data_IF_221457750975
#
_entry.id   IF_221457750975
#
_cell.length_a   1.000
_cell.length_b   1.000
_cell.length_c   1.000
_cell.angle_alpha   90.00
_cell.angle_beta   90.00
_cell.angle_gamma   90.00
#
_symmetry.space_group_name_H-M   'P 1'
#
loop_
_entity.id
_entity.type
_entity.pdbx_description
1 polymer ?
#
# COMPACT_ATOMS: atom_id res chain seq x y z
N UNK A 1 -11.16 -39.98 34.64
CA UNK A 1 -12.11 -38.53 34.19
C UNK A 1 -11.38 -38.26 33.14
N UNK A 2 -11.75 -38.07 32.12
CA UNK A 2 -10.83 -37.58 30.42
C UNK A 2 -11.49 -36.34 30.50
N UNK A 3 -10.17 -35.23 30.01
CA UNK A 3 -10.50 -33.81 30.05
C UNK A 3 -10.76 -33.39 28.55
N UNK A 4 -12.37 -33.67 28.40
CA UNK A 4 -12.54 -33.49 27.56
C UNK A 4 -11.88 -31.68 26.98
N UNK A 5 -11.15 -31.68 26.18
CA UNK A 5 -10.58 -30.18 25.41
C UNK A 5 -11.32 -29.75 24.17
N UNK A 6 -12.12 -28.71 24.77
CA UNK A 6 -13.39 -28.05 24.27
C UNK A 6 -12.57 -27.17 23.33
N UNK A 7 -12.87 -28.27 21.46
CA UNK A 7 -12.23 -26.97 20.84
C UNK A 7 -13.36 -26.64 20.04
N UNK A 8 -13.02 -25.33 19.99
CA UNK A 8 -14.34 -24.20 19.43
C UNK A 8 -13.96 -24.36 18.06
N UNK A 9 -14.89 -25.03 17.28
CA UNK A 9 -14.79 -24.70 15.63
C UNK A 9 -15.96 -23.78 15.37
N UNK A 10 -15.61 -22.52 14.97
CA UNK A 10 -16.57 -21.35 14.26
C UNK A 10 -17.01 -21.98 13.20
N UNK A 11 -18.45 -21.89 13.58
CA UNK A 11 -18.88 -22.87 12.43
C UNK A 11 -19.16 -21.79 11.34
N UNK A 12 -19.11 -20.49 11.78
CA UNK A 12 -18.76 -19.23 10.38
C UNK A 12 -17.64 -18.22 10.83
N UNK A 13 -16.78 -18.67 9.25
CA UNK A 13 -15.59 -17.38 9.43
C UNK A 13 -16.23 -15.98 9.31
N UNK A 14 -15.43 -14.95 9.94
CA UNK A 14 -16.38 -13.50 9.34
C UNK A 14 -14.68 -13.69 8.12
N UNK A 15 -15.50 -12.80 7.36
CA UNK A 15 -13.85 -12.17 6.46
C UNK A 15 -13.93 -10.59 6.83
N UNK A 16 -12.99 -9.88 7.20
CA UNK A 16 -12.95 -8.67 7.73
C UNK A 16 -11.86 -8.31 6.29
N UNK A 17 -12.77 -7.10 5.40
CA UNK A 17 -11.82 -6.16 4.94
C UNK A 17 -10.94 -4.83 5.22
N UNK A 18 -9.86 -4.46 5.41
CA UNK A 18 -9.48 -3.05 5.71
C UNK A 18 -8.38 -2.64 4.96
N UNK A 19 -7.96 -1.38 4.67
CA UNK A 19 -6.90 -0.53 4.22
C UNK A 19 -7.58 -0.69 3.12
N UNK A 20 -8.63 0.42 2.69
CA UNK A 20 -8.92 0.52 1.89
C UNK A 20 -7.83 1.56 0.54
N UNK A 21 -8.05 1.19 -0.67
CA UNK A 21 -7.45 1.95 -2.12
C UNK A 21 -7.94 2.17 -2.96
N UNK A 22 -8.09 3.18 -3.70
CA UNK A 22 -9.19 3.80 -5.00
C UNK A 22 -8.32 3.80 -5.77
N UNK A 23 -8.33 3.72 -6.89
CA UNK A 23 -8.24 4.84 -8.35
C UNK A 23 -9.26 4.64 -9.52
N UNK A 24 -8.95 5.52 -10.02
CA UNK A 24 -10.52 6.43 -11.04
C UNK A 24 -9.92 6.75 -12.14
N UNK A 25 -10.17 5.91 -13.15
CA UNK A 25 -9.72 6.05 -14.62
C UNK A 25 -11.07 7.01 -15.14
N UNK A 26 -10.87 8.62 -15.24
CA UNK A 26 -12.25 9.65 -16.05
C UNK A 26 -12.52 9.04 -17.72
N UNK A 27 -11.30 8.25 -18.14
CA UNK A 27 -11.32 8.28 -20.03
C UNK A 27 -12.19 6.86 -19.93
N UNK A 28 -12.34 5.74 -18.90
CA UNK A 28 -12.85 4.88 -19.48
C UNK A 28 -14.06 4.65 -17.77
N UNK A 29 -14.38 5.56 -17.04
CA UNK A 29 -15.40 5.67 -15.85
C UNK A 29 -15.32 4.69 -15.42
N UNK A 30 -14.18 4.64 -15.07
CA UNK A 30 -13.92 3.35 -14.53
C UNK A 30 -13.00 3.20 -12.94
N UNK A 31 -14.02 2.43 -11.82
CA UNK A 31 -13.46 2.54 -10.79
C UNK A 31 -12.56 1.25 -10.48
N UNK A 32 -11.29 1.02 -9.66
CA UNK A 32 -11.21 -0.14 -9.00
C UNK A 32 -11.16 0.33 -7.64
N UNK A 33 -11.41 -0.45 -6.52
CA UNK A 33 -11.17 -0.19 -5.02
C UNK A 33 -10.40 -1.36 -4.98
N UNK A 34 -9.39 -1.35 -4.16
CA UNK A 34 -8.96 -2.62 -3.19
C UNK A 34 -8.99 -2.50 -2.11
N UNK A 35 -8.67 -3.82 -1.18
CA UNK A 35 -8.52 -3.72 0.13
C UNK A 35 -7.73 -4.87 0.27
N UNK A 36 -7.16 -5.06 1.77
CA UNK A 36 -6.70 -6.05 2.43
C UNK A 36 -7.89 -7.02 2.97
N UNK A 37 -7.75 -8.53 2.46
CA UNK A 37 -8.87 -9.02 3.07
C UNK A 37 -7.79 -9.86 4.20
N UNK A 38 -9.24 -9.98 5.48
CA UNK A 38 -8.12 -10.19 6.40
C UNK A 38 -8.95 -11.71 7.36
N UNK A 39 -8.40 -12.81 7.70
CA UNK A 39 -9.07 -13.26 8.78
C UNK A 39 -9.31 -12.83 9.68
N UNK A 40 -9.42 -11.96 10.65
CA UNK A 40 -9.74 -11.57 11.87
C UNK A 40 -9.59 -10.04 11.32
N UNK A 41 -9.89 -9.01 12.56
CA UNK A 41 -9.51 -7.56 12.50
C UNK A 41 -8.32 -7.19 12.75
N UNK A 42 -7.23 -8.04 12.64
CA UNK A 42 -5.91 -8.20 13.38
C UNK A 42 -4.63 -7.82 12.02
N UNK A 43 -4.06 -6.63 12.22
CA UNK A 43 -3.51 -6.67 10.93
C UNK A 43 -2.28 -7.03 10.39
N UNK A 44 -2.30 -8.76 11.66
CA UNK A 44 -0.92 -9.59 11.08
C UNK A 44 -1.75 -10.95 10.08
N UNK A 45 -2.65 -10.69 10.47
CA UNK A 45 -4.01 -11.77 10.06
C UNK A 45 -4.52 -11.49 8.13
N UNK A 46 -3.82 -10.65 7.77
CA UNK A 46 -4.40 -10.61 6.03
C UNK A 46 -3.44 -11.57 5.54
N UNK A 47 -4.71 -12.12 4.67
CA UNK A 47 -4.02 -13.08 3.56
C UNK A 47 -4.15 -12.71 2.33
N UNK A 48 -4.83 -11.78 1.58
CA UNK A 48 -5.07 -11.66 0.40
C UNK A 48 -5.12 -9.92 0.16
N UNK A 49 -4.87 -9.18 -0.45
CA UNK A 49 -4.89 -8.04 -1.47
C UNK A 49 -6.15 -8.52 -2.39
N UNK A 50 -7.69 -7.85 -2.29
CA UNK A 50 -8.51 -8.12 -3.34
C UNK A 50 -8.50 -6.82 -4.21
N UNK A 51 -9.44 -7.21 -5.10
CA UNK A 51 -10.13 -5.61 -5.76
C UNK A 51 -11.38 -6.14 -6.25
N UNK A 52 -12.39 -5.11 -6.53
CA UNK A 52 -13.71 -4.90 -7.03
C UNK A 52 -12.78 -3.55 -8.49
N UNK A 53 -13.92 -3.85 -9.38
CA UNK A 53 -13.74 -3.06 -10.33
C UNK A 53 -15.57 -2.41 -10.57
N UNK A 54 -15.38 -1.13 -11.03
CA UNK A 54 -17.03 -0.80 -10.62
C UNK A 54 -16.63 0.13 -12.30
N UNK A 55 -17.76 0.61 -12.47
CA UNK A 55 -18.32 1.45 -14.33
C UNK A 55 -18.94 2.46 -13.10
N UNK A 56 -18.83 3.77 -13.69
CA UNK A 56 -20.16 5.03 -13.27
C UNK A 56 -21.34 4.36 -14.31
N UNK A 57 -22.13 4.68 -13.12
CA UNK A 57 -23.66 4.67 -13.85
C UNK A 57 -24.39 6.06 -14.05
N UNK A 58 -24.76 7.10 -14.63
CA UNK A 58 -25.86 8.16 -14.68
C UNK A 58 -26.86 7.54 -14.28
N UNK A 59 -27.74 7.73 -12.89
CA UNK A 59 -29.26 7.34 -12.72
C UNK A 59 -30.08 8.26 -13.93
N UNK A 60 -31.29 7.81 -13.86
CA UNK A 60 -32.66 8.64 -14.45
C UNK A 60 -32.79 9.78 -13.60
N UNK A 61 -32.12 9.67 -12.15
CA UNK A 61 -32.61 10.46 -10.70
C UNK A 61 -31.53 11.43 -11.32
N UNK A 62 -30.59 11.90 -11.76
CA UNK A 62 -29.04 13.03 -11.91
C UNK A 62 -28.41 12.27 -10.60
N UNK A 63 -28.54 11.01 -10.00
CA UNK A 63 -27.37 10.65 -8.90
C UNK A 63 -26.20 9.94 -10.01
N UNK A 64 -25.50 9.64 -9.05
CA UNK A 64 -24.40 8.74 -9.86
C UNK A 64 -24.16 7.72 -9.04
N UNK A 65 -23.59 6.38 -9.99
CA UNK A 65 -23.96 4.94 -8.75
C UNK A 65 -22.79 4.13 -9.61
N UNK A 66 -22.27 3.26 -8.71
CA UNK A 66 -21.33 2.44 -8.98
C UNK A 66 -21.84 0.91 -9.66
N UNK A 67 -21.74 0.47 -10.86
CA UNK A 67 -22.18 -0.84 -10.74
C UNK A 67 -20.98 -1.46 -10.53
N UNK A 68 -20.38 -2.42 -9.72
CA UNK A 68 -19.34 -3.49 -9.08
C UNK A 68 -19.59 -4.46 -10.11
N UNK A 69 -18.17 -4.98 -10.80
CA UNK A 69 -17.97 -6.83 -10.84
C UNK A 69 -17.60 -7.50 -9.91
N UNK A 70 -18.06 -8.84 -9.82
CA UNK A 70 -17.45 -9.99 -9.25
C UNK A 70 -16.16 -9.12 -8.45
N UNK A 71 -15.88 -9.96 -6.96
CA UNK A 71 -14.58 -9.86 -6.24
C UNK A 71 -13.72 -10.57 -7.60
N UNK A 72 -12.46 -9.72 -7.78
CA UNK A 72 -11.29 -10.46 -8.01
C UNK A 72 -10.30 -10.22 -7.20
N UNK A 73 -9.57 -11.36 -6.75
CA UNK A 73 -8.53 -11.58 -5.89
C UNK A 73 -6.94 -11.02 -6.68
N UNK A 74 -6.39 -10.46 -5.96
CA UNK A 74 -5.45 -9.57 -6.95
C UNK A 74 -4.13 -10.39 -6.79
N UNK A 75 -4.66 -11.92 -5.18
CA UNK A 75 -3.38 -12.52 -4.60
C UNK A 75 -3.14 -13.31 -5.77
N UNK A 76 -3.60 -14.20 -7.06
CA UNK A 76 -2.36 -14.53 -7.77
C UNK A 76 -1.55 -14.33 -7.74
N UNK A 77 -1.01 -13.12 -8.35
CA UNK A 77 0.02 -11.75 -8.97
C UNK A 77 0.71 -11.50 -7.23
N UNK A 78 0.10 -11.33 -6.37
CA UNK A 78 0.50 -10.06 -5.41
C UNK A 78 0.95 -10.65 -4.16
N UNK A 79 1.57 -11.92 -4.14
CA UNK A 79 2.05 -13.06 -3.38
C UNK A 79 4.18 -13.56 -3.73
N UNK A 80 4.58 -13.42 -2.08
CA UNK A 80 5.38 -13.95 -1.94
C UNK A 80 5.63 -15.35 -1.32
N UNK A 81 6.17 -16.18 -1.32
CA UNK A 81 5.69 -17.47 -0.06
C UNK A 81 6.56 -17.17 0.94
N UNK A 82 5.47 -17.39 1.99
CA UNK A 82 5.38 -16.93 3.34
C UNK A 82 5.52 -15.94 3.69
N UNK A 83 4.88 -14.66 2.76
CA UNK A 83 4.76 -13.50 3.20
C UNK A 83 3.23 -13.04 3.06
N UNK A 84 2.71 -12.10 4.02
CA UNK A 84 1.29 -11.73 3.93
C UNK A 84 1.30 -10.11 3.24
N UNK A 85 0.58 -9.58 1.74
CA UNK A 85 0.59 -8.67 1.39
C UNK A 85 -0.36 -8.09 2.34
N UNK A 86 0.43 -6.00 2.22
CA UNK A 86 -0.84 -5.25 3.09
C UNK A 86 -0.45 -4.15 2.51
N UNK A 87 -1.20 -3.43 2.56
CA UNK A 87 -1.32 -1.50 2.17
C UNK A 87 -0.92 -1.83 0.87
N UNK A 88 -2.34 -1.86 0.30
CA UNK A 88 -2.21 -1.56 -0.93
C UNK A 88 -2.42 -0.31 -1.89
N UNK A 89 -1.72 0.60 -2.46
CA UNK A 89 -1.38 1.82 -2.79
C UNK A 89 -1.06 1.72 -4.47
N UNK A 90 -2.15 2.24 -4.90
CA UNK A 90 -2.21 2.22 -6.68
C UNK A 90 -1.34 3.53 -7.07
N UNK A 91 -0.70 3.52 -8.25
CA UNK A 91 -0.44 4.77 -9.15
C UNK A 91 -0.35 4.43 -10.52
N UNK A 92 -1.01 5.73 -11.27
CA UNK A 92 -1.29 5.01 -12.91
C UNK A 92 -0.13 6.33 -13.53
N UNK A 93 0.92 5.30 -14.69
CA UNK A 93 1.70 6.28 -15.26
C UNK A 93 0.49 6.28 -16.70
N UNK A 94 0.01 8.13 -17.03
CA UNK A 94 -0.67 7.99 -18.13
C UNK A 94 -0.07 7.85 -19.37
N UNK A 95 1.12 7.79 -19.33
CA UNK A 95 1.60 7.93 -20.56
C UNK A 95 1.92 7.14 -21.67
N UNK A 96 1.71 5.65 -20.65
CA UNK A 96 2.22 4.02 -21.16
C UNK A 96 0.64 3.75 -20.39
N UNK A 97 0.28 4.42 -19.54
CA UNK A 97 -1.45 3.68 -19.37
C UNK A 97 -1.19 2.68 -18.67
N UNK A 98 0.08 2.30 -17.37
CA UNK A 98 0.01 1.62 -16.50
C UNK A 98 -0.16 1.61 -15.34
N UNK A 99 -1.28 0.75 -14.99
CA UNK A 99 -1.52 1.01 -13.25
C UNK A 99 -0.40 0.27 -12.78
N UNK A 100 0.50 0.75 -11.55
CA UNK A 100 1.03 -0.01 -10.46
C UNK A 100 0.27 -0.23 -9.63
N UNK A 101 0.10 -1.35 -8.55
CA UNK A 101 -0.32 -1.38 -7.41
C UNK A 101 0.59 -1.97 -6.43
N UNK A 102 1.28 -0.79 -5.41
CA UNK A 102 2.04 -1.11 -4.79
C UNK A 102 1.84 -1.39 -3.83
N UNK A 103 2.52 -2.32 -2.83
CA UNK A 103 2.18 -2.72 -1.81
C UNK A 103 3.23 -3.38 -0.79
N UNK A 104 3.41 -3.63 0.66
CA UNK A 104 4.65 -4.19 1.26
C UNK A 104 4.09 -6.05 1.30
N UNK A 105 5.31 -6.99 1.57
CA UNK A 105 5.01 -7.89 1.85
C UNK A 105 5.35 -8.77 3.08
N UNK A 106 4.73 -8.62 4.29
CA UNK A 106 5.44 -9.12 5.64
C UNK A 106 5.60 -10.77 6.16
N UNK A 107 6.63 -11.14 5.93
CA UNK A 107 6.84 -12.32 6.92
C UNK A 107 5.95 -13.20 7.48
N UNK A 108 5.22 -14.43 7.54
CA UNK A 108 4.12 -14.38 7.91
C UNK A 108 4.37 -15.06 9.30
N UNK A 109 3.31 -13.96 10.04
CA UNK A 109 3.42 -13.64 11.66
C UNK A 109 4.28 -13.22 12.14
N UNK A 110 5.16 -12.13 11.96
CA UNK A 110 5.92 -11.39 12.05
C UNK A 110 5.09 -10.02 11.95
N UNK A 111 5.02 -9.63 13.61
CA UNK A 111 3.83 -8.59 13.36
C UNK A 111 4.80 -7.03 13.65
N UNK A 112 4.13 -5.92 13.32
CA UNK A 112 5.08 -4.55 12.90
C UNK A 112 5.96 -4.55 14.54
N UNK A 113 5.42 -4.14 15.39
CA UNK A 113 5.87 -3.96 16.68
C UNK A 113 6.88 -4.82 17.57
N UNK A 114 7.26 -5.82 16.74
CA UNK A 114 7.84 -7.35 17.05
C UNK A 114 9.68 -6.40 15.90
N UNK A 115 8.88 -6.30 14.78
CA UNK A 115 9.91 -5.82 13.80
C UNK A 115 10.50 -4.42 14.74
N UNK A 116 10.09 -3.13 14.54
CA UNK A 116 10.24 -2.06 15.87
C UNK A 116 11.39 -2.63 16.42
N UNK A 117 11.08 -3.11 17.81
CA UNK A 117 11.82 -3.16 18.82
C UNK A 117 12.92 -4.01 19.21
N UNK A 118 12.68 -5.42 17.61
CA UNK A 118 14.22 -6.02 17.70
C UNK A 118 15.07 -5.17 16.20
N UNK A 119 14.07 -4.26 15.88
CA UNK A 119 15.32 -3.48 14.72
C UNK A 119 15.94 -4.51 13.92
N UNK A 120 14.58 -5.36 13.48
CA UNK A 120 14.97 -6.52 12.68
C UNK A 120 13.96 -6.14 11.13
N UNK A 121 14.59 -5.78 9.85
CA UNK A 121 13.25 -5.53 8.86
C UNK A 121 13.06 -6.94 8.10
N UNK A 122 11.70 -6.88 8.33
CA UNK A 122 11.20 -8.47 7.59
C UNK A 122 9.71 -8.31 6.57
N UNK A 123 10.01 -6.72 6.34
CA UNK A 123 9.09 -6.48 4.99
C UNK A 123 9.73 -6.37 3.73
N UNK A 124 9.37 -6.34 3.22
CA UNK A 124 9.60 -6.28 1.57
C UNK A 124 8.48 -5.30 0.85
N UNK A 125 9.36 -4.01 -0.25
CA UNK A 125 8.37 -3.29 -1.20
C UNK A 125 8.48 -4.16 -2.29
N UNK A 126 7.07 -4.41 -2.77
CA UNK A 126 6.87 -5.13 -3.96
C UNK A 126 5.77 -4.52 -4.83
N UNK A 127 5.81 -4.68 -6.25
CA UNK A 127 4.24 -4.05 -6.84
C UNK A 127 4.11 -5.24 -8.16
N UNK A 128 2.72 -5.05 -8.44
CA UNK A 128 2.27 -5.68 -9.64
C UNK A 128 1.86 -4.22 -10.64
N UNK A 129 1.96 -4.78 -11.99
CA UNK A 129 1.66 -4.09 -12.54
C UNK A 129 0.10 -4.50 -13.96
N UNK A 130 -0.46 -3.30 -14.24
CA UNK A 130 -2.20 -4.03 -15.42
C UNK A 130 -2.15 -2.41 -16.27
N UNK A 131 -1.66 -3.19 -17.79
CA UNK A 131 -1.95 -2.24 -18.43
C UNK A 131 -3.46 -2.07 -19.48
N UNK A 132 -4.37 -3.28 -18.56
CA UNK A 132 -5.92 -3.20 -18.83
C UNK A 132 -6.55 -2.49 -17.56
N UNK A 133 -6.32 -1.75 -16.56
CA UNK A 133 -7.26 -1.51 -15.56
C UNK A 133 -7.64 -2.32 -14.91
N UNK A 134 -6.57 -3.39 -14.47
CA UNK A 134 -6.67 -4.09 -13.52
C UNK A 134 -7.58 -5.68 -13.44
N UNK A 135 -7.99 -6.04 -15.50
CA UNK A 135 -7.95 -7.49 -16.04
C UNK A 135 -7.44 -8.27 -15.48
N UNK A 136 -5.89 -7.71 -15.73
CA UNK A 136 -4.45 -8.54 -15.92
C UNK A 136 -3.72 -8.38 -15.08
N UNK A 137 -2.57 -8.86 -14.42
CA UNK A 137 -1.82 -8.27 -13.74
C UNK A 137 -0.42 -9.37 -14.08
N UNK A 138 0.84 -8.27 -14.07
CA UNK A 138 2.25 -8.67 -14.23
C UNK A 138 2.38 -9.53 -12.99
N UNK A 139 3.49 -10.68 -12.87
CA UNK A 139 4.32 -11.24 -12.05
C UNK A 139 4.89 -10.15 -10.88
N UNK A 140 5.14 -10.11 -9.91
CA UNK A 140 4.98 -9.42 -8.88
C UNK A 140 7.07 -9.20 -8.97
N UNK A 141 6.67 -7.93 -8.76
CA UNK A 141 8.43 -7.45 -8.70
C UNK A 141 8.86 -6.80 -7.43
N UNK A 142 10.13 -7.49 -6.71
CA UNK A 142 10.22 -7.01 -5.80
C UNK A 142 11.24 -5.86 -5.58
N UNK A 143 11.49 -5.04 -5.15
CA UNK A 143 11.90 -3.44 -5.14
C UNK A 143 13.49 -4.12 -3.82
N UNK A 144 12.99 -4.71 -3.15
CA UNK A 144 13.81 -4.60 -1.37
C UNK A 144 14.89 -4.55 -1.67
N UNK A 145 15.59 -5.01 -2.83
CA UNK A 145 17.26 -5.04 -2.77
C UNK A 145 17.46 -4.29 -3.56
N UNK A 146 17.02 -3.46 -4.56
CA UNK A 146 17.30 -2.64 -5.33
C UNK A 146 17.44 -1.28 -4.69
N UNK A 147 16.89 -1.00 -3.60
CA UNK A 147 16.30 -0.13 -2.48
C UNK A 147 17.29 -0.32 -1.38
N UNK A 148 18.96 -0.31 -1.24
CA UNK A 148 19.40 -0.57 -0.16
C UNK A 148 19.73 0.29 1.20
N UNK A 149 18.77 1.05 1.16
CA UNK A 149 18.28 1.64 2.53
C UNK A 149 17.28 0.98 3.22
N UNK A 150 16.29 0.24 2.42
CA UNK A 150 15.21 -0.72 3.40
C UNK A 150 15.70 -1.45 4.36
N UNK A 151 17.04 -2.07 4.03
CA UNK A 151 17.59 -2.69 5.31
C UNK A 151 18.04 -2.24 6.56
N UNK A 152 18.34 -0.81 6.09
CA UNK A 152 18.53 -0.57 7.68
C UNK A 152 17.45 0.14 8.62
N UNK A 153 16.26 -0.12 7.74
CA UNK A 153 14.72 0.26 8.54
C UNK A 153 14.66 -1.11 9.47
N UNK A 154 13.66 -0.67 11.09
CA UNK A 154 13.08 -1.79 11.47
C UNK A 154 12.05 -2.18 10.60
N UNK A 155 11.28 -1.76 10.15
CA UNK A 155 10.14 -1.85 9.41
C UNK A 155 9.33 -0.55 8.18
N UNK A 156 8.66 -0.75 6.97
CA UNK A 156 8.19 0.08 6.54
C UNK A 156 6.94 0.01 6.13
N UNK A 157 6.13 0.29 5.49
CA UNK A 157 5.24 0.63 4.35
C UNK A 157 4.61 1.89 3.63
N UNK A 158 3.91 1.40 1.95
CA UNK A 158 3.73 2.31 1.20
C UNK A 158 1.94 2.59 1.78
N UNK A 159 1.74 4.09 1.49
CA UNK A 159 0.67 4.54 1.55
C UNK A 159 -0.04 4.15 3.03
N UNK A 160 -1.14 4.06 3.18
CA UNK A 160 -2.05 3.35 2.41
C UNK A 160 -2.77 4.03 1.63
N UNK A 161 -3.34 3.70 0.43
CA UNK A 161 -4.25 4.73 -0.47
C UNK A 161 -4.33 4.78 -1.31
N UNK A 162 -3.51 5.93 -1.96
CA UNK A 162 -3.15 6.26 -3.65
C UNK A 162 -1.76 6.67 -3.85
N UNK A 163 -1.06 6.75 -4.85
CA UNK A 163 -0.09 7.63 -5.40
C UNK A 163 -0.32 8.15 -6.29
N UNK A 164 0.43 9.26 -7.09
CA UNK A 164 -0.02 9.95 -8.19
C UNK A 164 1.10 10.18 -9.02
N UNK A 165 0.72 10.40 -9.82
CA UNK A 165 1.59 10.88 -11.10
C UNK A 165 1.30 12.49 -10.93
N UNK A 166 2.47 13.41 -11.17
CA UNK A 166 2.56 14.47 -11.29
C UNK A 166 2.77 15.45 -12.78
N UNK A 167 1.97 16.39 -12.58
CA UNK A 167 2.04 17.27 -13.53
C UNK A 167 3.19 17.45 -15.02
N UNK A 168 4.46 16.55 -14.26
CA UNK A 168 5.94 17.13 -15.01
C UNK A 168 5.96 15.71 -15.17
N UNK A 169 5.54 14.43 -14.91
CA UNK A 169 5.25 13.20 -15.48
C UNK A 169 5.86 12.48 -13.79
N UNK A 170 6.45 13.24 -12.88
CA UNK A 170 7.19 12.44 -12.05
C UNK A 170 5.91 11.38 -11.60
N UNK A 171 6.20 10.22 -11.19
CA UNK A 171 5.81 8.86 -10.35
C UNK A 171 6.09 9.12 -8.86
N UNK A 172 5.06 9.41 -7.84
CA UNK A 172 4.96 9.70 -6.53
C UNK A 172 4.26 8.35 -5.56
N UNK A 173 4.89 7.59 -4.88
CA UNK A 173 3.85 6.84 -4.07
C UNK A 173 4.37 7.63 -2.99
N UNK A 174 3.44 7.76 -1.71
CA UNK A 174 3.34 7.93 -0.48
C UNK A 174 4.06 6.87 0.59
N UNK A 175 5.20 7.05 1.34
CA UNK A 175 6.02 6.05 2.06
C UNK A 175 6.48 6.15 3.91
N UNK A 176 6.57 5.37 4.46
CA UNK A 176 6.62 5.42 6.04
C UNK A 176 7.49 4.42 6.33
N UNK A 177 9.10 5.22 7.15
CA UNK A 177 9.60 4.30 7.54
C UNK A 177 10.28 4.35 9.26
N UNK A 178 10.52 2.97 9.64
CA UNK A 178 10.52 3.02 11.39
C UNK A 178 12.63 3.46 11.19
N UNK A 179 13.19 4.39 10.95
CA UNK A 179 14.65 4.35 11.24
C UNK A 179 14.93 4.03 12.79
N UNK A 180 16.26 3.53 12.71
CA UNK A 180 17.18 3.11 13.95
C UNK A 180 17.97 3.96 13.92
N UNK A 181 18.04 5.31 14.97
CA UNK A 181 18.75 6.37 15.14
C UNK A 181 19.77 6.10 15.93
N UNK A 182 21.34 6.42 15.30
CA UNK A 182 22.73 5.70 16.32
C UNK A 182 22.48 6.94 17.13
N UNK A 183 21.82 8.00 17.85
CA UNK A 183 22.01 9.21 18.52
C UNK A 183 20.63 9.42 19.37
N UNK A 184 19.16 8.87 19.15
CA UNK A 184 18.42 8.26 19.88
C UNK A 184 18.76 7.64 21.73
N UNK A 185 18.47 9.16 22.43
CA UNK A 185 18.54 8.66 24.14
C UNK A 185 17.92 7.49 24.23
N UNK A 186 16.18 7.25 23.99
CA UNK A 186 15.87 5.70 23.71
C UNK A 186 15.95 4.89 22.16
N UNK A 187 16.52 3.83 22.85
CA UNK A 187 16.87 3.00 21.93
C UNK A 187 15.93 2.38 20.81
N UNK A 188 14.87 3.12 20.68
CA UNK A 188 13.31 3.18 19.68
C UNK A 188 13.64 3.26 18.56
N UNK A 189 13.13 2.74 17.26
CA UNK A 189 12.67 2.92 16.51
C UNK A 189 12.05 4.30 16.06
N UNK A 190 12.02 5.24 15.24
CA UNK A 190 11.37 6.78 14.88
C UNK A 190 11.22 6.37 13.37
N UNK A 191 9.20 6.82 13.29
CA UNK A 191 8.76 6.54 12.17
C UNK A 191 9.15 7.96 11.41
N UNK A 192 9.23 7.92 10.15
CA UNK A 192 9.15 9.39 9.10
C UNK A 192 8.80 9.24 7.64
N UNK A 193 8.30 9.91 7.44
CA UNK A 193 7.16 9.42 6.02
C UNK A 193 8.01 10.44 4.95
N UNK A 194 8.26 10.19 3.71
CA UNK A 194 8.57 10.45 2.81
C UNK A 194 8.34 10.12 1.08
N UNK A 195 8.86 10.43 -0.05
CA UNK A 195 7.87 9.73 -1.47
C UNK A 195 8.99 8.61 -1.86
N UNK A 196 8.25 7.62 -2.38
CA UNK A 196 9.25 6.62 -3.57
C UNK A 196 8.92 7.56 -4.77
N UNK A 197 10.29 7.30 -5.52
CA UNK A 197 9.82 8.32 -6.39
C UNK A 197 10.02 7.59 -8.13
N UNK A 198 9.71 8.21 -8.90
CA UNK A 198 10.34 7.41 -10.30
C UNK A 198 10.13 8.39 -11.33
N UNK A 199 11.16 9.17 -12.14
CA UNK A 199 11.36 9.84 -13.00
C UNK A 199 10.69 9.49 -14.48
N UNK A 200 11.16 8.10 -14.92
CA UNK A 200 11.30 7.39 -16.20
C UNK A 200 10.04 6.27 -16.39
N UNK A 201 8.91 7.00 -15.99
CA UNK A 201 7.62 6.15 -16.10
C UNK A 201 7.89 4.34 -15.61
N UNK A 202 8.25 4.36 -14.55
CA UNK A 202 8.11 3.61 -13.45
C UNK A 202 9.13 1.97 -13.79
N UNK A 203 10.40 2.90 -14.74
CA UNK A 203 11.36 1.64 -14.61
C UNK A 203 12.59 1.49 -13.68
N UNK A 204 13.11 2.88 -12.92
CA UNK A 204 13.61 3.07 -12.10
C UNK A 204 12.72 3.73 -10.79
N UNK A 205 13.09 3.19 -9.85
CA UNK A 205 12.61 3.92 -8.51
C UNK A 205 13.61 4.30 -7.85
N UNK A 206 13.31 5.31 -6.83
CA UNK A 206 14.33 5.90 -6.06
C UNK A 206 13.65 6.67 -4.76
N UNK A 207 14.30 6.68 -3.10
CA UNK A 207 14.06 7.20 -2.35
C UNK A 207 13.95 8.65 -1.89
N UNK A 208 13.24 9.56 -1.68
CA UNK A 208 13.49 11.15 -1.34
C UNK A 208 13.91 10.88 -0.04
N UNK A 209 13.87 12.62 0.49
CA UNK A 209 14.30 12.52 1.58
C UNK A 209 13.08 12.02 2.80
N UNK A 210 13.31 11.99 3.78
CA UNK A 210 12.82 11.65 4.67
C UNK A 210 12.10 13.05 5.64
N UNK A 211 11.13 13.51 5.81
CA UNK A 211 10.56 14.95 6.87
C UNK A 211 11.12 14.65 8.23
N UNK A 212 11.55 15.62 8.11
CA UNK A 212 12.37 16.29 9.28
C UNK A 212 11.13 15.95 10.96
N UNK A 213 10.13 15.78 10.65
CA UNK A 213 9.42 15.54 11.78
C UNK A 213 8.33 14.09 11.64
N UNK A 214 8.59 13.53 13.31
CA UNK A 214 8.12 12.16 13.29
C UNK A 214 6.67 12.32 12.40
N UNK A 215 6.91 10.93 11.89
CA UNK A 215 5.22 10.99 10.84
C UNK A 215 5.32 9.14 10.58
N UNK A 216 3.75 9.43 10.41
CA UNK A 216 3.19 7.23 10.29
C UNK A 216 2.81 7.60 8.55
N UNK A 217 1.56 6.67 8.49
CA UNK A 217 0.99 6.69 7.22
C UNK A 217 0.61 7.84 6.50
N UNK A 218 0.86 8.13 5.23
CA UNK A 218 0.87 9.31 4.67
C UNK A 218 0.20 9.29 3.17
N UNK A 219 -0.80 10.71 2.69
CA UNK A 219 -1.01 10.99 1.62
C UNK A 219 -0.27 12.37 0.96
N UNK A 220 -0.24 12.38 -0.33
CA UNK A 220 0.47 13.35 -1.11
C UNK A 220 -0.20 13.62 -2.33
N UNK A 221 -0.12 15.03 -2.49
CA UNK A 221 -0.80 15.59 -3.56
C UNK A 221 0.21 16.49 -4.10
N UNK A 222 0.15 16.79 -5.25
CA UNK A 222 0.76 18.32 -5.77
C UNK A 222 0.05 19.15 -5.75
N UNK A 223 0.43 20.24 -5.50
CA UNK A 223 -0.06 21.41 -5.28
C UNK A 223 0.75 22.43 -6.17
N UNK A 224 0.22 23.52 -6.23
CA UNK A 224 -0.08 24.81 -7.06
C UNK A 224 0.20 26.23 -6.36
N UNK A 225 1.17 26.95 -6.99
CA UNK A 225 1.42 28.48 -6.52
C UNK A 225 2.01 28.91 -7.69
N UNK A 226 1.11 29.78 -8.13
CA UNK A 226 1.16 29.88 -9.95
C UNK A 226 1.99 28.88 -10.82
N UNK A 227 2.71 29.28 -11.16
CA UNK A 227 3.84 27.89 -12.28
C UNK A 227 4.50 27.42 -11.61
N UNK A 228 4.95 27.59 -10.61
CA UNK A 228 5.31 26.41 -9.24
C UNK A 228 4.39 25.35 -8.77
N UNK A 229 5.06 24.28 -9.29
CA UNK A 229 4.27 22.76 -8.13
C UNK A 229 5.37 22.38 -7.10
N UNK A 230 4.66 21.49 -6.25
CA UNK A 230 5.14 21.43 -4.87
C UNK A 230 4.49 20.29 -4.75
N UNK A 231 5.01 18.77 -4.04
CA UNK A 231 4.54 18.06 -3.58
C UNK A 231 4.01 18.23 -1.60
N UNK A 232 2.89 18.53 -1.50
CA UNK A 232 2.38 18.90 -0.06
C UNK A 232 1.99 16.81 0.52
N UNK A 233 2.58 16.80 1.78
CA UNK A 233 2.27 15.39 2.30
C UNK A 233 1.54 15.76 3.57
N UNK A 234 0.92 15.18 3.72
CA UNK A 234 -0.10 14.94 5.02
C UNK A 234 0.30 13.08 5.57
N UNK A 235 0.11 13.68 6.74
CA UNK A 235 0.79 12.34 7.40
C UNK A 235 0.21 12.20 8.74
N UNK A 236 -0.18 11.17 9.32
CA UNK A 236 -0.31 10.58 10.72
C UNK A 236 0.51 11.04 11.68
N UNK A 237 0.44 11.67 12.46
CA UNK A 237 1.36 11.86 14.31
C UNK A 237 0.82 10.97 14.92
N UNK A 238 1.46 10.17 15.82
CA UNK A 238 1.59 10.06 17.52
C UNK A 238 0.60 10.79 18.22
N UNK A 239 -0.77 9.93 18.00
CA UNK A 239 -1.31 10.09 18.85
C UNK A 239 -3.28 10.53 18.10
N UNK A 240 -3.24 10.30 16.83
CA UNK A 240 -4.04 10.62 16.22
C UNK A 240 -4.03 11.95 15.05
#
# INVERSE_FOLDING_TARGET
MDNIQTKTVDVFKSVVYRIPALFYDRNSETLLAFAEQRETADDASTKNLVMRRGTLKDESSGAKTIEWSELKTVVEKAKLDNYRPLNPCPVFEKNTKTLFLFFICVEDRVEEQWQIKNRTNKARLCYITSEDLGQNWSEVTDLTYTLGEIKNWATFAVGPGHGLQMKKGRLIVPVYAYVCSSSSKSNEATSYAFALYSDDRGSTWKLGQMLQTQSGECQMAEIFDGDKSSIYCNACSQGG
#
